data_IF_326370519696
#
_entry.id   IF_326370519696
#
_cell.length_a   1.000
_cell.length_b   1.000
_cell.length_c   1.000
_cell.angle_alpha   90.00
_cell.angle_beta   90.00
_cell.angle_gamma   90.00
#
_symmetry.space_group_name_H-M   'P 1'
#
loop_
_entity.id
_entity.type
_entity.pdbx_description
1 polymer ?
#
# COMPACT_ATOMS: atom_id res chain seq x y z
N UNK A 1 29.41 -65.23 2.53
CA UNK A 1 30.03 -63.95 1.35
C UNK A 1 28.06 -63.63 0.71
N UNK A 2 27.68 -62.41 1.49
CA UNK A 2 26.40 -61.77 0.73
C UNK A 2 26.57 -60.52 1.01
N UNK A 3 26.59 -59.67 -0.11
CA UNK A 3 26.95 -58.03 -0.04
C UNK A 3 26.15 -56.93 1.14
N UNK A 4 26.99 -56.91 1.90
CA UNK A 4 26.24 -55.56 2.72
C UNK A 4 26.14 -54.48 1.51
N UNK A 5 24.26 -53.94 1.75
CA UNK A 5 24.09 -52.81 1.02
C UNK A 5 24.73 -51.78 1.98
N UNK A 6 25.62 -50.76 1.17
CA UNK A 6 25.87 -49.56 1.53
C UNK A 6 24.59 -48.79 1.66
N UNK A 7 24.08 -48.14 2.43
CA UNK A 7 23.35 -47.03 3.39
C UNK A 7 24.01 -45.87 2.95
N UNK A 8 23.47 -45.49 1.84
CA UNK A 8 23.96 -43.97 1.59
C UNK A 8 23.23 -42.87 2.78
N UNK A 9 24.07 -42.24 3.34
CA UNK A 9 23.28 -41.06 3.99
C UNK A 9 22.26 -40.01 2.97
N UNK A 10 21.14 -40.39 3.17
CA UNK A 10 20.23 -39.05 2.34
C UNK A 10 21.15 -37.75 2.85
N UNK A 11 21.83 -37.00 1.68
CA UNK A 11 21.74 -35.89 1.52
C UNK A 11 20.26 -35.03 1.93
N UNK A 12 20.13 -35.21 3.48
CA UNK A 12 19.40 -33.77 3.80
C UNK A 12 19.66 -32.56 3.37
N UNK A 13 19.18 -32.08 2.04
CA UNK A 13 19.57 -30.64 1.52
C UNK A 13 18.57 -29.78 2.62
N UNK A 14 19.13 -29.76 3.43
CA UNK A 14 18.59 -28.71 4.62
C UNK A 14 18.46 -27.42 4.29
N UNK A 15 16.92 -27.14 2.74
CA UNK A 15 16.90 -26.00 1.73
C UNK A 15 16.71 -25.02 3.60
N UNK A 16 17.30 -23.97 3.16
CA UNK A 16 17.50 -22.73 4.28
C UNK A 16 15.97 -22.14 4.82
N UNK A 17 15.12 -22.40 4.22
CA UNK A 17 13.19 -21.85 4.39
C UNK A 17 12.95 -23.09 5.43
N UNK A 18 13.14 -24.50 5.30
CA UNK A 18 12.28 -25.62 5.92
C UNK A 18 11.94 -25.12 7.20
N UNK A 19 12.66 -24.07 8.21
CA UNK A 19 12.69 -24.18 9.54
C UNK A 19 11.35 -22.83 9.44
N UNK A 20 9.96 -23.26 9.88
CA UNK A 20 9.15 -22.34 10.40
C UNK A 20 9.70 -21.18 11.46
N UNK A 21 9.46 -20.01 11.03
CA UNK A 21 10.26 -19.17 12.26
C UNK A 21 9.27 -19.64 13.35
N UNK A 22 10.29 -19.45 14.56
CA UNK A 22 9.56 -19.53 15.98
C UNK A 22 8.20 -18.38 16.34
N UNK A 23 7.13 -19.42 16.51
CA UNK A 23 5.79 -18.06 16.95
C UNK A 23 6.14 -16.79 17.96
N UNK A 24 7.21 -17.40 18.86
CA UNK A 24 7.88 -16.16 19.59
C UNK A 24 8.60 -15.24 18.43
N UNK A 25 9.31 -15.24 17.39
CA UNK A 25 9.80 -14.36 16.80
C UNK A 25 9.21 -14.07 15.75
N UNK A 26 7.93 -14.28 15.46
CA UNK A 26 6.99 -13.90 14.63
C UNK A 26 6.43 -12.38 15.16
N UNK A 27 6.17 -13.29 16.06
CA UNK A 27 4.91 -12.16 17.00
C UNK A 27 5.57 -10.94 17.41
N UNK A 28 7.44 -10.99 17.41
CA UNK A 28 8.12 -10.08 18.27
C UNK A 28 8.47 -9.32 16.93
N UNK A 29 8.60 -10.05 15.55
CA UNK A 29 8.82 -9.18 14.66
C UNK A 29 7.38 -8.46 13.79
N UNK A 30 6.64 -8.84 14.21
CA UNK A 30 5.10 -8.19 13.73
C UNK A 30 5.15 -7.22 14.83
N UNK A 31 5.18 -7.18 15.95
CA UNK A 31 5.10 -5.97 17.01
C UNK A 31 6.10 -5.28 16.61
N UNK A 32 7.17 -5.63 16.94
CA UNK A 32 8.14 -4.46 15.91
C UNK A 32 7.92 -3.88 14.80
N UNK A 33 7.80 -4.37 13.67
CA UNK A 33 7.00 -3.50 12.65
C UNK A 33 6.20 -2.91 12.87
N UNK A 34 4.97 -3.11 13.33
CA UNK A 34 3.81 -2.49 13.49
C UNK A 34 4.36 -1.32 14.25
N UNK A 35 4.95 -1.24 15.59
CA UNK A 35 5.53 -0.49 16.53
C UNK A 35 6.60 0.58 15.94
N UNK A 36 7.02 0.36 14.72
CA UNK A 36 7.87 1.15 13.32
C UNK A 36 6.58 1.71 12.56
N UNK A 37 5.94 1.28 11.85
CA UNK A 37 5.25 1.99 10.76
C UNK A 37 4.11 2.94 11.53
N UNK A 38 3.32 2.52 12.69
CA UNK A 38 2.23 3.52 12.88
C UNK A 38 2.85 4.64 13.56
N UNK A 39 3.69 4.67 14.16
CA UNK A 39 4.30 6.18 14.72
C UNK A 39 4.44 7.20 13.24
N UNK A 40 5.08 6.27 12.14
CA UNK A 40 5.45 7.06 10.93
C UNK A 40 4.20 7.55 9.87
N UNK A 41 3.04 6.73 10.36
CA UNK A 41 1.94 6.80 9.69
C UNK A 41 1.39 8.06 10.30
N UNK A 42 1.52 7.85 11.81
CA UNK A 42 0.51 9.27 12.55
C UNK A 42 1.59 10.54 12.48
N UNK A 43 2.91 11.00 12.34
CA UNK A 43 3.66 11.46 11.80
C UNK A 43 3.56 12.10 10.78
N UNK A 44 3.02 11.47 9.41
CA UNK A 44 2.69 12.00 8.38
C UNK A 44 1.65 12.53 8.20
N UNK A 45 0.26 11.92 8.59
CA UNK A 45 -0.47 12.03 8.43
C UNK A 45 -1.21 13.98 9.33
N UNK A 46 -0.20 13.79 10.52
CA UNK A 46 -0.08 15.08 11.36
C UNK A 46 0.86 16.04 10.35
N UNK A 47 1.67 15.83 9.44
CA UNK A 47 2.77 16.62 8.71
C UNK A 47 1.70 16.93 7.45
N UNK A 48 0.61 16.20 6.84
CA UNK A 48 -0.18 16.63 5.70
C UNK A 48 -1.33 17.65 6.51
N UNK A 49 -1.95 17.39 7.37
CA UNK A 49 -2.97 18.22 8.04
C UNK A 49 -2.45 19.55 8.16
N UNK A 50 -0.61 19.35 8.50
CA UNK A 50 -0.23 21.04 8.75
C UNK A 50 0.28 21.91 7.51
N UNK A 51 0.63 20.87 6.78
CA UNK A 51 1.04 21.42 5.39
C UNK A 51 -0.53 22.32 4.50
N UNK A 52 -1.52 21.68 4.84
CA UNK A 52 -3.13 22.24 4.71
C UNK A 52 -3.35 23.48 5.19
N UNK A 53 -3.23 23.45 6.51
CA UNK A 53 -3.56 24.31 7.40
C UNK A 53 -2.34 25.89 6.84
N UNK A 54 -0.97 25.39 7.26
CA UNK A 54 -0.38 26.08 6.38
C UNK A 54 -0.43 27.39 5.10
N UNK A 55 -0.84 26.50 4.12
CA UNK A 55 -1.27 26.62 2.86
C UNK A 55 -2.44 27.71 2.60
N UNK A 56 -3.00 28.21 4.19
CA UNK A 56 -4.18 28.97 4.34
C UNK A 56 -5.16 29.27 3.20
N UNK A 57 -5.40 28.33 2.56
CA UNK A 57 -6.39 28.06 1.07
C UNK A 57 -5.99 28.46 0.20
N UNK A 58 -4.52 28.54 0.15
CA UNK A 58 -4.14 28.69 -1.35
C UNK A 58 -4.03 27.09 -2.33
N UNK A 59 -5.08 26.75 -2.97
CA UNK A 59 -5.57 25.81 -3.74
C UNK A 59 -4.03 25.20 -4.28
N UNK A 60 -3.06 25.66 -5.31
CA UNK A 60 -2.32 24.89 -5.60
C UNK A 60 -1.37 24.93 -4.48
N UNK A 61 -1.21 24.96 -3.19
CA UNK A 61 -0.30 24.30 -2.48
C UNK A 61 -0.86 23.71 -1.58
N UNK A 62 -2.05 23.13 -1.59
CA UNK A 62 -2.95 22.43 -1.09
C UNK A 62 -3.19 21.19 -1.98
N UNK A 63 -3.00 21.14 -3.85
CA UNK A 63 -3.08 20.31 -4.41
C UNK A 63 -1.59 19.39 -4.55
N UNK A 64 -0.77 20.47 -4.40
CA UNK A 64 1.34 19.72 -4.48
C UNK A 64 0.92 19.06 -3.33
N UNK A 65 0.51 19.78 -1.77
CA UNK A 65 0.41 18.87 -0.51
C UNK A 65 -0.28 17.57 -1.00
N UNK A 66 -1.26 17.54 -1.76
CA UNK A 66 -1.95 16.30 -1.62
C UNK A 66 -1.81 15.34 -2.85
N UNK A 67 -1.25 15.89 -3.62
CA UNK A 67 -0.17 14.84 -4.62
C UNK A 67 1.00 14.29 -3.95
N UNK A 68 1.97 14.80 -3.27
CA UNK A 68 2.70 14.35 -2.41
C UNK A 68 2.28 13.32 -1.18
N UNK A 69 1.31 13.21 -1.08
CA UNK A 69 0.96 12.42 0.55
C UNK A 69 0.38 11.40 -0.61
N UNK A 70 -0.68 11.33 -1.32
CA UNK A 70 -0.96 10.23 -2.42
C UNK A 70 0.47 9.63 -3.12
N UNK A 71 1.34 9.92 -3.23
CA UNK A 71 2.62 9.74 -4.02
C UNK A 71 3.38 8.89 -2.69
N UNK A 72 3.69 9.77 -1.79
CA UNK A 72 3.92 8.63 -0.25
C UNK A 72 3.44 6.96 0.07
N UNK A 73 2.29 7.65 0.14
CA UNK A 73 0.94 6.39 0.73
C UNK A 73 1.39 5.38 -0.15
N UNK A 74 1.24 5.95 -1.51
CA UNK A 74 0.97 4.77 -2.87
C UNK A 74 3.01 3.82 -2.36
N UNK A 75 4.21 4.66 -2.30
CA UNK A 75 5.69 3.76 -2.21
C UNK A 75 5.05 3.00 -0.69
N UNK A 76 5.19 3.79 0.48
CA UNK A 76 4.73 3.19 1.84
C UNK A 76 3.97 2.02 1.36
N UNK A 77 2.75 1.81 0.72
CA UNK A 77 1.92 0.77 0.15
C UNK A 77 3.10 -0.48 -0.19
N UNK A 78 3.48 0.04 -1.29
CA UNK A 78 4.43 -1.33 -2.01
C UNK A 78 5.79 -1.63 -0.94
N UNK A 79 5.91 -0.96 -0.30
CA UNK A 79 6.84 -1.73 0.60
C UNK A 79 6.41 -2.45 1.85
N UNK A 80 4.92 -2.40 2.27
CA UNK A 80 4.16 -3.22 3.17
C UNK A 80 3.46 -4.18 2.26
N UNK A 81 3.71 -4.33 0.88
CA UNK A 81 3.21 -5.58 0.12
C UNK A 81 4.74 -6.49 0.40
N UNK A 82 6.00 -5.87 -0.12
CA UNK A 82 6.87 -6.47 0.05
C UNK A 82 7.36 -6.93 1.32
N UNK A 83 6.83 -6.20 2.51
CA UNK A 83 7.10 -6.88 4.07
C UNK A 83 5.87 -7.98 3.88
N UNK A 84 4.68 -8.01 3.37
CA UNK A 84 3.88 -9.08 3.44
C UNK A 84 4.45 -10.41 2.76
N UNK A 85 5.00 -10.18 1.45
CA UNK A 85 5.43 -11.12 0.58
C UNK A 85 6.61 -11.94 1.51
N UNK A 86 7.79 -11.10 1.94
CA UNK A 86 8.98 -11.53 2.22
C UNK A 86 8.27 -12.23 4.16
N UNK A 87 7.03 -11.76 4.64
CA UNK A 87 6.77 -12.44 5.81
C UNK A 87 5.76 -13.95 5.22
N UNK A 88 5.30 -14.46 3.96
CA UNK A 88 4.75 -15.04 3.59
C UNK A 88 6.04 -16.43 2.80
N UNK A 89 6.60 -15.76 2.16
CA UNK A 89 7.93 -16.78 2.38
C UNK A 89 8.53 -17.21 3.20
N UNK A 90 9.04 -16.32 4.25
CA UNK A 90 9.38 -16.63 5.78
C UNK A 90 8.51 -17.58 6.67
N UNK A 91 7.24 -18.36 6.52
CA UNK A 91 5.89 -18.62 7.32
C UNK A 91 5.89 -18.13 8.36
N UNK A 92 5.58 -16.84 8.55
CA UNK A 92 5.36 -16.07 9.24
C UNK A 92 4.29 -15.14 9.51
N UNK A 93 2.60 -16.19 9.49
CA UNK A 93 1.92 -15.84 9.69
C UNK A 93 1.26 -14.55 10.53
N UNK A 94 1.99 -14.65 11.82
CA UNK A 94 1.35 -12.95 12.40
C UNK A 94 1.81 -11.90 12.07
N UNK A 95 3.15 -11.97 11.41
CA UNK A 95 3.52 -10.97 10.31
C UNK A 95 2.75 -10.76 9.40
N UNK A 96 2.53 -11.91 8.30
CA UNK A 96 1.87 -11.64 7.11
C UNK A 96 0.67 -10.57 7.79
N UNK A 97 -0.64 -11.12 8.50
CA UNK A 97 -1.52 -10.87 9.05
C UNK A 97 -1.73 -8.89 9.55
N UNK A 98 -0.85 -8.64 10.52
CA UNK A 98 -0.41 -7.30 10.57
C UNK A 98 0.31 -6.28 9.78
N UNK A 99 1.02 -7.02 8.55
CA UNK A 99 1.13 -6.17 7.23
C UNK A 99 0.21 -6.04 6.42
N UNK A 100 -1.21 -7.16 6.31
CA UNK A 100 -2.30 -7.21 5.49
C UNK A 100 -2.83 -6.26 6.50
N UNK A 101 -3.41 -6.36 7.96
CA UNK A 101 -3.75 -4.70 8.29
C UNK A 101 -3.20 -3.05 7.83
N UNK A 102 -1.96 -3.09 7.90
CA UNK A 102 -0.87 -2.11 7.94
C UNK A 102 -1.04 -1.39 6.27
N UNK A 103 -1.36 -2.45 5.20
CA UNK A 103 -1.59 -1.94 4.06
C UNK A 103 -2.78 -2.28 3.64
N UNK A 104 -4.05 -2.11 4.16
CA UNK A 104 -5.63 -2.33 4.40
C UNK A 104 -5.79 -0.86 4.37
N UNK A 105 -5.11 -0.54 5.56
CA UNK A 105 -4.90 0.82 6.21
C UNK A 105 -4.31 1.66 5.01
N UNK A 106 -3.89 1.98 4.40
CA UNK A 106 -2.71 2.51 3.77
C UNK A 106 -3.52 2.51 2.20
N UNK A 107 -4.02 1.48 1.81
CA UNK A 107 -5.12 1.27 1.04
C UNK A 107 -6.24 2.37 0.92
N UNK A 108 -6.84 2.55 2.23
CA UNK A 108 -8.14 2.94 2.49
C UNK A 108 -7.90 4.46 2.45
N UNK A 109 -6.54 4.69 3.11
CA UNK A 109 -6.51 6.22 2.44
C UNK A 109 -5.66 6.70 1.56
N UNK A 110 -5.62 6.11 0.77
CA UNK A 110 -4.98 5.97 -0.86
C UNK A 110 -6.28 6.56 -1.49
N UNK A 111 -7.50 5.83 -1.42
CA UNK A 111 -8.42 4.90 -2.36
C UNK A 111 -9.39 6.78 -1.46
N UNK A 112 -8.94 6.82 -0.10
CA UNK A 112 -9.88 8.32 0.11
C UNK A 112 -9.42 9.86 -0.71
N UNK A 113 -8.11 9.43 -0.32
CA UNK A 113 -7.04 10.80 -1.21
C UNK A 113 -7.63 11.06 -2.27
N UNK A 114 -7.56 9.93 -3.22
CA UNK A 114 -7.50 9.87 -4.85
C UNK A 114 -8.96 10.63 -4.90
N UNK A 115 -9.66 9.72 -4.37
CA UNK A 115 -11.61 9.99 -4.41
C UNK A 115 -11.73 11.76 -4.06
N UNK A 116 -11.11 12.41 -2.84
CA UNK A 116 -11.13 13.66 -2.76
C UNK A 116 -10.41 14.54 -3.75
N UNK A 117 -9.65 13.71 -4.53
CA UNK A 117 -9.32 14.57 -5.62
C UNK A 117 -9.33 14.86 -6.92
N UNK A 118 -10.33 13.30 -7.23
CA UNK A 118 -11.13 13.58 -8.62
C UNK A 118 -12.61 14.16 -8.18
N UNK A 119 -13.11 14.53 -6.74
CA UNK A 119 -14.01 15.12 -6.96
C UNK A 119 -13.61 16.98 -7.05
N UNK A 120 -12.66 16.95 -6.52
CA UNK A 120 -11.96 18.30 -6.73
C UNK A 120 -11.37 18.87 -7.97
N UNK A 121 -11.00 17.90 -8.88
CA UNK A 121 -10.92 17.78 -9.95
C UNK A 121 -11.35 17.00 -11.27
N UNK A 122 -12.60 17.04 -11.73
CA UNK A 122 -13.36 16.30 -13.07
C UNK A 122 -12.38 16.24 -13.60
N UNK A 123 -12.68 15.00 -14.92
CA UNK A 123 -12.13 15.14 -15.64
C UNK A 123 -12.47 15.74 -16.94
N UNK A 124 -11.58 16.42 -17.36
CA UNK A 124 -12.05 17.52 -19.15
C UNK A 124 -13.06 16.60 -19.78
N UNK A 125 -14.00 17.35 -19.81
CA UNK A 125 -14.94 16.47 -20.48
C UNK A 125 -14.50 16.38 -22.01
N UNK A 126 -15.08 15.10 -22.51
CA UNK A 126 -14.61 14.08 -23.17
C UNK A 126 -14.76 15.54 -24.77
N UNK A 127 -13.45 15.10 -25.58
CA UNK A 127 -12.92 15.85 -26.70
C UNK A 127 -14.27 15.57 -27.69
N UNK A 128 -15.15 16.63 -28.16
CA UNK A 128 -16.43 16.51 -28.87
C UNK A 128 -15.91 15.30 -29.81
N UNK A 129 -16.17 14.40 -30.20
CA UNK A 129 -16.08 13.43 -31.52
C UNK A 129 -17.95 13.56 -32.27
N UNK A 130 -17.22 13.12 -33.38
CA UNK A 130 -18.35 13.20 -34.47
C UNK A 130 -19.81 12.66 -33.80
N UNK A 131 -19.52 11.95 -32.56
CA UNK A 131 -21.22 11.16 -32.33
C UNK A 131 -21.68 11.89 -30.76
N UNK A 132 -21.02 13.11 -30.56
CA UNK A 132 -21.05 13.85 -28.76
C UNK A 132 -20.72 15.09 -29.33
N UNK A 133 -21.49 15.92 -29.79
CA UNK A 133 -21.65 17.65 -29.47
C UNK A 133 -22.21 17.57 -27.95
N UNK A 134 -21.08 18.31 -27.20
CA UNK A 134 -22.21 18.66 -26.18
C UNK A 134 -23.14 20.48 -26.20
N UNK A 135 -23.76 19.86 -25.39
CA UNK A 135 -25.27 20.89 -25.24
C UNK A 135 -24.41 22.32 -24.57
N UNK A 136 -23.76 23.14 -25.05
CA UNK A 136 -23.41 23.90 -24.38
C UNK A 136 -24.34 25.45 -24.38
N UNK A 137 -25.63 25.26 -24.84
CA UNK A 137 -26.54 25.91 -24.53
C UNK A 137 -27.32 25.05 -23.17
N UNK A 138 -27.61 26.08 -21.82
CA UNK A 138 -28.37 25.80 -21.29
C UNK A 138 -29.65 25.65 -21.05
N UNK A 139 -30.48 25.45 -22.71
CA UNK A 139 -31.42 25.71 -22.57
C UNK A 139 -32.28 24.01 -22.89
N UNK A 140 -31.69 22.89 -22.89
CA UNK A 140 -32.58 21.83 -22.32
C UNK A 140 -32.61 20.84 -23.67
N UNK A 141 -32.62 21.74 -25.24
CA UNK A 141 -32.77 21.17 -26.51
C UNK A 141 -31.43 20.44 -27.11
N UNK A 142 -31.48 19.56 -27.86
CA UNK A 142 -29.96 18.82 -28.83
C UNK A 142 -31.08 18.25 -29.76
N UNK A 143 -31.13 18.84 -30.70
CA UNK A 143 -31.60 18.50 -32.19
C UNK A 143 -31.24 17.24 -32.92
#
# INVERSE_FOLDING_TARGET
MTQSLTERPALRGRWPWSRRTSRLSDITAAVVLFLCEIPVIVWKVFGDGMAVWAAQGEQDRIDAANLASIAWNQQFLYVALALVGLAAVSRAPWTVVSQLLVAGLLGAMLANAQHVYDVEHPAPAPTPTVLYTPCLSGSGTCH
#
